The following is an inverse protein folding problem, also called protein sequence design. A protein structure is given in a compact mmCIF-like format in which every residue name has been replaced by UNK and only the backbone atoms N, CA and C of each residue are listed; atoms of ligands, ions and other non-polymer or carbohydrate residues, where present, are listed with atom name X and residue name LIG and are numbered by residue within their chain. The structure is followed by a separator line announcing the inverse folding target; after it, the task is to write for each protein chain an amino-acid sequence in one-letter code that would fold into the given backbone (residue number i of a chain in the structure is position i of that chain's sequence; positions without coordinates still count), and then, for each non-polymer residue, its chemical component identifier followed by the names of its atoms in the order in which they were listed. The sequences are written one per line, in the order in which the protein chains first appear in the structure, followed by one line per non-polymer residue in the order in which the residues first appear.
data_IF_029898493630
#
_entry.id   IF_029898493630
#
_cell.length_a   1.000
_cell.length_b   1.000
_cell.length_c   1.000
_cell.angle_alpha   90.00
_cell.angle_beta   90.00
_cell.angle_gamma   90.00
#
_symmetry.space_group_name_H-M   'P 1'
#
loop_
_entity.id
_entity.type
_entity.pdbx_description
1 polymer ?
#
# COMPACT_ATOMS: atom_id res chain seq x y z
N UNK A 1 -2.36 -15.57 -5.44
CA UNK A 1 -2.70 -15.89 -4.77
C UNK A 1 -3.05 -15.70 -3.46
N UNK A 2 -2.08 -15.56 -2.69
CA UNK A 2 -1.15 -15.35 -1.52
C UNK A 2 -1.36 -13.58 -1.44
N UNK A 3 -1.40 -12.77 -1.83
CA UNK A 3 -1.59 -11.36 -1.72
C UNK A 3 -3.23 -11.31 -1.83
N UNK A 4 -3.71 -11.78 -2.58
CA UNK A 4 -5.63 -12.07 -2.63
C UNK A 4 -5.78 -12.44 -1.29
N UNK A 5 -5.62 -13.35 -0.79
CA UNK A 5 -5.74 -13.89 0.56
C UNK A 5 -5.61 -12.82 1.87
N UNK A 6 -4.25 -12.06 1.53
CA UNK A 6 -4.08 -11.41 2.46
C UNK A 6 -5.35 -10.49 3.41
N UNK A 7 -6.30 -9.98 2.66
CA UNK A 7 -7.02 -8.91 2.84
C UNK A 7 -6.93 -7.84 3.02
N UNK A 8 -5.45 -7.30 2.50
CA UNK A 8 -5.08 -6.06 3.23
C UNK A 8 -5.97 -4.99 2.31
N UNK A 9 -6.25 -3.88 3.00
CA UNK A 9 -6.71 -2.59 2.78
C UNK A 9 -5.73 -1.96 1.88
N UNK A 10 -4.47 -2.01 2.39
CA UNK A 10 -3.82 -1.24 1.05
C UNK A 10 -2.47 -2.01 1.61
N UNK A 11 -1.48 -1.36 0.71
CA UNK A 11 0.03 -1.98 0.30
C UNK A 11 1.24 -1.61 1.70
N UNK A 12 0.43 -0.93 2.18
CA UNK A 12 0.98 -0.98 3.54
C UNK A 12 0.65 -1.60 4.46
N UNK A 13 -0.42 -2.44 4.72
CA UNK A 13 -1.20 -3.20 5.28
C UNK A 13 -0.50 -4.79 4.98
N UNK A 14 -0.70 -4.69 3.52
CA UNK A 14 0.26 -6.12 2.81
C UNK A 14 1.06 -6.38 3.71
N UNK A 15 3.13 -5.29 3.75
CA UNK A 15 3.79 -5.06 4.26
C UNK A 15 3.91 -5.80 5.54
N UNK A 16 3.07 -4.77 6.32
CA UNK A 16 2.90 -5.24 7.68
C UNK A 16 2.70 -6.48 8.27
N UNK A 17 1.67 -6.95 7.11
CA UNK A 17 1.06 -8.42 7.45
C UNK A 17 2.38 -9.93 7.09
N UNK A 18 3.33 -8.98 6.18
CA UNK A 18 4.11 -10.12 5.78
C UNK A 18 5.49 -10.59 7.30
N UNK A 19 4.95 -10.14 8.04
CA UNK A 19 6.03 -10.11 9.11
C UNK A 19 7.44 -9.79 8.76
N UNK A 20 7.62 -8.93 8.06
CA UNK A 20 9.11 -8.71 7.33
C UNK A 20 9.48 -7.32 7.65
N UNK A 21 8.38 -6.37 7.89
CA UNK A 21 8.32 -5.12 7.54
C UNK A 21 7.63 -4.15 8.58
N UNK A 22 8.10 -3.36 9.60
CA UNK A 22 7.44 -2.92 10.68
C UNK A 22 7.08 -1.63 9.66
N UNK A 23 5.66 -0.96 9.92
CA UNK A 23 5.48 -0.27 9.07
C UNK A 23 4.49 1.20 9.75
N UNK A 24 5.07 2.11 9.92
CA UNK A 24 4.68 3.65 10.45
C UNK A 24 3.56 3.91 9.84
N UNK A 25 2.65 4.22 10.84
CA UNK A 25 1.07 4.43 9.68
C UNK A 25 1.12 5.53 10.96
N UNK A 26 0.86 7.27 9.85
CA UNK A 26 0.77 8.55 10.38
C UNK A 26 -1.05 8.57 10.19
N UNK A 27 -1.69 8.05 8.90
CA UNK A 27 -2.97 7.90 8.64
C UNK A 27 -3.41 6.45 7.55
N UNK A 28 -4.61 6.57 7.38
CA UNK A 28 -5.16 5.55 7.31
C UNK A 28 -4.64 5.55 6.20
N UNK A 29 -4.32 4.42 5.07
CA UNK A 29 -4.29 4.64 3.73
C UNK A 29 -2.44 4.41 3.26
N UNK A 30 -1.96 5.27 3.92
CA UNK A 30 -0.43 5.61 4.43
C UNK A 30 0.43 4.84 4.82
N UNK A 31 1.45 4.37 4.83
CA UNK A 31 2.74 4.21 5.71
C UNK A 31 3.88 3.91 5.42
N UNK A 32 5.10 4.57 6.06
CA UNK A 32 6.39 4.22 6.13
C UNK A 32 6.79 2.90 6.21
N UNK A 33 7.68 2.24 5.31
CA UNK A 33 8.43 1.04 5.68
C UNK A 33 9.52 1.20 6.66
N UNK A 34 9.79 0.46 7.63
CA UNK A 34 10.94 0.40 8.67
C UNK A 34 11.62 -1.38 8.47
N UNK A 35 12.60 -1.09 7.89
CA UNK A 35 13.63 -2.26 7.88
C UNK A 35 14.79 -1.89 8.87
N UNK A 36 14.78 -2.92 9.38
CA UNK A 36 15.98 -3.11 10.64
C UNK A 36 16.31 -2.03 11.36
N UNK A 37 15.55 -0.91 11.29
CA UNK A 37 15.86 0.48 12.01
C UNK A 37 16.14 1.67 10.90
N UNK A 38 16.10 1.27 9.51
CA UNK A 38 16.13 2.47 8.85
C UNK A 38 15.11 2.55 8.12
N UNK A 39 14.35 3.98 7.76
CA UNK A 39 13.46 4.52 7.60
C UNK A 39 13.70 5.51 6.55
N UNK A 40 12.59 5.97 5.35
CA UNK A 40 12.40 6.76 5.22
C UNK A 40 13.49 7.01 3.97
N UNK A 41 14.41 7.33 3.48
CA UNK A 41 15.27 7.91 2.48
C UNK A 41 16.43 6.80 2.06
N UNK A 42 16.58 6.21 3.28
CA UNK A 42 17.64 4.70 3.29
C UNK A 42 16.76 3.23 2.94
N UNK A 43 15.62 3.44 2.64
CA UNK A 43 14.88 1.89 2.03
C UNK A 43 14.09 2.60 0.77
N UNK A 44 14.63 1.76 -0.03
CA UNK A 44 14.37 2.34 -1.89
C UNK A 44 13.05 1.40 -2.10
N UNK A 45 11.86 1.93 -2.75
CA UNK A 45 11.05 1.41 -2.93
C UNK A 45 11.26 1.48 -5.24
N UNK A 46 10.98 0.35 -5.57
CA UNK A 46 11.08 0.53 -6.82
C UNK A 46 9.73 -0.46 -7.31
N UNK A 47 9.14 0.04 -8.14
CA UNK A 47 8.01 -0.63 -9.22
C UNK A 47 8.56 -1.19 -10.63
N UNK A 48 8.26 -2.65 -11.15
CA UNK A 48 8.88 -3.11 -12.50
C UNK A 48 10.18 -2.12 -12.47
N UNK A 49 11.36 -2.27 -11.78
CA UNK A 49 12.29 -1.46 -11.81
C UNK A 49 12.66 -0.05 -12.07
N UNK A 50 11.30 0.98 -12.21
CA UNK A 50 11.45 2.38 -11.93
C UNK A 50 11.48 2.68 -10.27
N UNK A 51 12.43 2.86 -9.54
CA UNK A 51 12.75 3.95 -8.65
C UNK A 51 11.33 5.08 -8.09
N UNK A 52 10.88 4.88 -7.20
CA UNK A 52 9.68 5.69 -6.15
C UNK A 52 10.45 6.53 -5.71
N UNK A 53 11.35 7.55 -5.60
CA UNK A 53 12.16 7.49 -4.40
C UNK A 53 12.56 9.11 -4.87
N UNK A 54 11.12 10.47 -4.68
CA UNK A 54 11.04 11.17 -5.74
C UNK A 54 11.65 12.56 -4.50
N UNK A 55 12.17 13.49 -4.93
CA UNK A 55 12.42 14.68 -3.81
C UNK A 55 10.96 15.10 -3.09
N UNK A 56 9.73 15.27 -3.68
CA UNK A 56 8.80 15.35 -3.46
C UNK A 56 8.16 15.46 -2.00
N UNK A 57 8.83 14.24 -1.16
CA UNK A 57 8.02 13.03 -0.14
C UNK A 57 8.88 14.36 0.66
N UNK A 58 8.48 14.94 2.16
CA UNK A 58 8.70 15.62 3.02
C UNK A 58 9.78 14.47 4.06
N UNK A 59 11.22 14.72 4.25
CA UNK A 59 12.20 14.62 5.04
C UNK A 59 12.49 12.95 4.79
N UNK A 60 12.12 11.99 3.02
CA UNK A 60 12.03 11.19 2.75
C UNK A 60 10.90 10.35 3.08
N UNK A 61 9.88 10.43 3.90
CA UNK A 61 9.19 9.79 4.68
C UNK A 61 7.97 9.28 3.34
N UNK A 62 8.70 8.32 3.15
CA UNK A 62 7.43 7.46 1.70
C UNK A 62 6.10 7.25 1.84
N UNK A 63 5.40 8.20 2.16
CA UNK A 63 4.01 7.60 2.19
C UNK A 63 3.38 7.18 0.97
N UNK A 64 4.22 6.81 -0.45
CA UNK A 64 4.12 6.78 -1.65
C UNK A 64 3.63 5.17 -2.02
N UNK A 65 3.67 4.29 -0.78
CA UNK A 65 2.99 3.10 -0.56
C UNK A 65 1.50 3.32 -0.86
N UNK A 66 1.18 4.50 0.02
CA UNK A 66 -0.71 5.09 -0.86
C UNK A 66 -0.79 4.85 -2.35
N UNK A 67 0.06 5.20 -3.11
CA UNK A 67 -0.30 5.30 -4.69
C UNK A 67 -0.53 3.70 -5.52
N UNK A 68 -0.06 2.81 -4.66
CA UNK A 68 0.15 1.36 -4.77
C UNK A 68 -1.26 0.67 -4.41
N UNK A 69 -1.84 0.03 -5.13
CA UNK A 69 -2.95 -0.59 -4.80
C UNK A 69 -2.52 -1.95 -4.63
N UNK A 70 -2.92 -2.70 -3.76
CA UNK A 70 -2.57 -4.32 -3.51
C UNK A 70 -2.84 -5.23 -4.39
N UNK A 71 -4.16 -4.76 -5.25
CA UNK A 71 -5.07 -5.43 -6.36
C UNK A 71 -4.20 -6.01 -7.46
N UNK A 72 -3.25 -4.63 -7.92
CA UNK A 72 -2.41 -4.61 -9.25
C UNK A 72 -1.31 -5.74 -8.87
N UNK A 73 -1.11 -5.73 -7.64
CA UNK A 73 0.41 -6.20 -7.18
C UNK A 73 0.01 -7.85 -7.67
N UNK A 74 1.41 -8.52 -8.62
CA UNK A 74 1.82 -9.79 -8.51
C UNK A 74 2.95 -10.28 -7.61
N UNK A 75 3.73 -9.75 -6.85
CA UNK A 75 4.66 -9.88 -5.82
C UNK A 75 5.35 -8.70 -5.57
N UNK A 76 5.72 -8.98 -4.38
CA UNK A 76 6.61 -8.05 -3.58
C UNK A 76 7.59 -8.58 -2.98
N UNK A 77 8.82 -7.83 -3.22
CA UNK A 77 9.97 -8.72 -2.88
C UNK A 77 11.32 -7.84 -1.85
N UNK A 78 11.48 -8.60 -0.62
CA UNK A 78 12.05 -7.23 0.24
C UNK A 78 13.66 -7.93 -0.05
N UNK A 79 14.71 -7.12 -0.61
CA UNK A 79 15.82 -6.89 -0.12
C UNK A 79 16.55 -6.54 1.38
N UNK A 80 17.21 -7.11 1.76
CA UNK A 80 17.56 -6.46 3.29
C UNK A 80 19.05 -6.13 3.12
N UNK A 81 19.90 -5.09 3.48
CA UNK A 81 21.15 -4.87 3.77
C UNK A 81 21.16 -3.79 2.68
N UNK A 82 22.81 -3.37 2.69
CA UNK A 82 23.26 -2.76 1.43
C UNK A 82 23.06 -2.74 0.26
N UNK A 83 21.73 -3.29 -0.31
CA UNK A 83 21.80 -3.05 -1.71
C UNK A 83 22.02 -1.86 -2.23
N UNK A 84 22.52 -1.12 -2.46
CA UNK A 84 23.51 0.69 -2.64
C UNK A 84 24.46 0.04 -3.66
N UNK A 85 25.08 -1.29 -3.58
CA UNK A 85 25.88 -1.80 -4.75
C UNK A 85 25.25 -1.86 -6.31
N UNK A 86 23.91 -2.14 -5.47
CA UNK A 86 23.28 -2.38 -7.02
C UNK A 86 22.16 -1.39 -7.28
N UNK A 87 21.31 -0.53 -6.61
CA UNK A 87 20.43 0.01 -6.53
C UNK A 87 20.68 1.62 -6.03
N UNK A 88 22.03 2.25 -5.76
CA UNK A 88 22.47 3.06 -5.16
C UNK A 88 21.92 3.40 -3.95
N UNK A 89 22.84 5.10 -3.27
CA UNK A 89 22.97 5.09 -2.24
C UNK A 89 21.24 5.02 -1.43
N UNK A 90 20.51 5.26 -1.86
CA UNK A 90 19.00 5.62 -1.45
C UNK A 90 18.53 4.30 -0.82
N UNK A 91 19.48 2.61 -1.34
CA UNK A 91 19.39 1.64 -0.74
C UNK A 91 20.37 1.19 0.62
N UNK A 92 20.48 1.80 1.47
CA UNK A 92 21.26 1.54 3.00
C UNK A 92 20.89 0.72 3.88
N UNK A 93 19.33 0.95 3.57
CA UNK A 93 18.65 -0.01 4.32
C UNK A 93 17.46 -0.94 4.09
N UNK A 94 17.43 -1.15 3.03
CA UNK A 94 17.28 -2.44 1.90
C UNK A 94 16.43 -1.81 0.81
N UNK A 95 15.68 -2.46 0.13
CA UNK A 95 14.85 -2.34 -1.11
C UNK A 95 13.63 -3.39 -1.02
N UNK A 96 12.81 -2.57 -1.42
CA UNK A 96 11.25 -3.00 -1.53
C UNK A 96 10.66 -2.56 -3.05
N UNK A 97 10.74 -4.06 -3.45
CA UNK A 97 10.47 -3.92 -5.13
C UNK A 97 9.35 -5.08 -5.38
N UNK A 98 8.76 -3.64 -5.72
CA UNK A 98 6.90 -4.48 -6.07
C UNK A 98 6.67 -4.90 -7.52
N UNK A 99 6.51 -6.10 -8.07
CA UNK A 99 5.95 -6.47 -9.49
C UNK A 99 4.45 -6.10 -9.72
N UNK A 100 4.00 -5.49 -10.89
CA UNK A 100 2.99 -5.61 -11.06
C UNK A 100 2.53 -6.40 -11.94
N UNK A 101 1.11 -6.89 -12.18
CA UNK A 101 0.45 -8.39 -12.72
C UNK A 101 0.77 -7.69 -14.46
N UNK A 102 1.68 -8.66 -14.94
CA UNK A 102 1.73 -8.77 -16.43
C UNK A 102 0.68 -9.18 -17.02
N UNK A 103 0.33 -8.52 -18.35
CA UNK A 103 -0.67 -8.94 -19.29
C UNK A 103 -0.49 -10.68 -19.79
N UNK A 104 -1.41 -11.42 -19.52
CA UNK A 104 -1.30 -12.83 -19.65
C UNK A 104 -1.51 -13.03 -21.08
N UNK A 105 -0.62 -12.93 -22.49
CA UNK A 105 -0.89 -13.78 -23.79
C UNK A 105 -1.97 -14.82 -24.14
N UNK A 106 -2.54 -14.53 -24.96
CA UNK A 106 -3.79 -15.97 -24.82
C UNK A 106 -3.15 -17.40 -25.54
N UNK A 107 -3.17 -18.26 -24.86
CA UNK A 107 -3.27 -19.54 -25.32
C UNK A 107 -4.06 -20.16 -26.11
N UNK A 108 -3.71 -20.82 -27.06
CA UNK A 108 -4.76 -22.01 -27.73
C UNK A 108 -6.05 -22.14 -27.33
N UNK A 109 -6.29 -22.59 -25.99
CA UNK A 109 -7.88 -22.53 -25.59
C UNK A 109 -8.48 -21.97 -24.78
N UNK A 110 -7.72 -20.57 -24.64
CA UNK A 110 -8.03 -19.67 -23.52
C UNK A 110 -9.10 -18.55 -24.10
N UNK A 111 -9.77 -17.86 -23.15
CA UNK A 111 -10.54 -17.09 -23.64
C UNK A 111 -9.73 -15.77 -23.96
N UNK A 112 -9.93 -14.83 -24.98
CA UNK A 112 -9.54 -13.98 -24.69
C UNK A 112 -9.58 -12.71 -24.31
N UNK A 113 -10.55 -12.98 -23.11
CA UNK A 113 -11.34 -11.87 -22.15
C UNK A 113 -11.13 -12.77 -20.51
N UNK A 114 -10.68 -12.01 -19.88
CA UNK A 114 -10.79 -12.20 -18.40
C UNK A 114 -10.90 -11.45 -17.32
N UNK A 115 -11.53 -11.19 -16.65
CA UNK A 115 -11.61 -10.00 -15.81
C UNK A 115 -12.29 -10.43 -14.05
N UNK A 116 -11.83 -9.58 -13.15
CA UNK A 116 -12.61 -9.77 -11.88
C UNK A 116 -13.24 -8.14 -11.18
N UNK A 117 -13.67 -8.58 -10.14
CA UNK A 117 -14.26 -7.70 -9.41
C UNK A 117 -14.31 -7.80 -8.01
N UNK A 118 -13.52 -6.53 -7.21
CA UNK A 118 -13.86 -7.06 -6.18
C UNK A 118 -14.66 -5.72 -4.87
N UNK A 119 -15.05 -6.01 -4.00
CA UNK A 119 -15.52 -5.18 -2.99
C UNK A 119 -15.37 -5.28 -1.59
N UNK A 120 -14.75 -4.30 -0.89
CA UNK A 120 -14.44 -4.30 0.40
C UNK A 120 -15.38 -2.97 1.69
N UNK A 121 -15.45 -3.67 2.20
CA UNK A 121 -15.66 -2.60 3.38
C UNK A 121 -15.31 -3.34 5.14
N UNK A 122 -14.78 -2.27 5.80
CA UNK A 122 -14.25 -2.41 6.88
C UNK A 122 -14.74 -1.36 8.11
N UNK A 123 -15.45 -2.26 8.55
CA UNK A 123 -16.46 -1.72 9.37
C UNK A 123 -16.04 -0.66 10.91
N UNK A 124 -14.59 -1.15 10.86
CA UNK A 124 -13.95 -0.60 12.15
C UNK A 124 -13.49 1.02 11.72
N UNK A 125 -13.04 1.24 10.22
CA UNK A 125 -12.95 2.44 9.95
C UNK A 125 -13.63 3.49 8.85
N UNK A 126 -14.92 2.14 9.03
CA UNK A 126 -16.43 2.81 7.99
C UNK A 126 -15.47 2.99 6.50
N UNK A 127 -14.85 2.40 6.09
CA UNK A 127 -13.97 2.24 4.42
C UNK A 127 -14.48 1.36 3.66
N UNK A 128 -14.47 2.13 2.39
CA UNK A 128 -14.86 1.06 1.25
C UNK A 128 -13.62 0.58 0.28
N UNK A 129 -13.66 0.12 -0.34
CA UNK A 129 -13.04 -0.12 -1.51
C UNK A 129 -12.97 -1.09 -2.60
N UNK A 130 -12.54 -0.02 -3.71
CA UNK A 130 -13.70 -1.38 -4.69
C UNK A 130 -12.48 -1.30 -5.98
N UNK A 131 -12.19 -2.56 -6.75
CA UNK A 131 -11.50 -3.04 -7.77
C UNK A 131 -11.89 -3.67 -8.79
N UNK A 132 -11.77 -3.03 -10.14
CA UNK A 132 -12.41 -3.97 -11.18
C UNK A 132 -11.32 -3.49 -12.19
N UNK A 133 -10.84 -5.59 -12.59
CA UNK A 133 -10.01 -5.60 -13.54
C UNK A 133 -9.84 -6.41 -14.80
N UNK A 134 -9.53 -5.76 -15.68
CA UNK A 134 -9.48 -7.47 -16.74
C UNK A 134 -8.24 -7.02 -17.51
N UNK A 135 -8.40 -8.36 -18.45
CA UNK A 135 -7.34 -8.91 -19.51
C UNK A 135 -8.02 -9.09 -20.51
N UNK A 136 -7.23 -8.18 -21.83
CA UNK A 136 -7.84 -8.39 -23.10
C UNK A 136 -6.38 -9.08 -23.46
N UNK A 137 -6.61 -9.80 -24.40
CA UNK A 137 -5.14 -10.63 -24.53
C UNK A 137 -5.55 -11.45 -26.42
N UNK A 138 -5.01 -11.46 -27.30
CA UNK A 138 -4.60 -11.62 -28.46
C UNK A 138 -3.01 -12.68 -28.58
N UNK A 139 -2.83 -13.75 -29.35
CA UNK A 139 -1.65 -14.35 -29.44
C UNK A 139 -0.48 -13.66 -29.43
N UNK A 140 -0.71 -12.09 -29.94
CA UNK A 140 0.89 -11.19 -29.81
C UNK A 140 0.36 -10.00 -29.42
N UNK A 141 -0.27 -9.54 -28.40
CA UNK A 141 -0.70 -8.59 -28.18
C UNK A 141 -1.63 -8.55 -26.77
N UNK A 142 -1.34 -8.07 -25.31
CA UNK A 142 -2.21 -8.41 -24.09
C UNK A 142 -1.94 -6.97 -23.67
N UNK A 143 -3.30 -6.74 -23.17
CA UNK A 143 -3.43 -5.66 -22.23
C UNK A 143 -3.64 -6.30 -20.98
N UNK A 144 -3.16 -5.37 -19.75
CA UNK A 144 -4.00 -5.65 -18.40
C UNK A 144 -4.73 -4.27 -17.47
N UNK A 145 -5.84 -4.04 -17.30
CA UNK A 145 -6.31 -2.50 -16.65
C UNK A 145 -6.93 -3.23 -15.54
N UNK A 146 -7.07 -1.61 -14.37
CA UNK A 146 -7.23 -2.15 -13.27
C UNK A 146 -7.50 -0.82 -12.95
N UNK A 147 -8.89 -0.36 -12.18
CA UNK A 147 -9.51 0.85 -11.44
C UNK A 147 -9.42 0.55 -10.40
N UNK A 148 -8.78 1.27 -9.59
CA UNK A 148 -9.52 1.35 -8.00
C UNK A 148 -10.05 2.20 -7.10
N UNK A 149 -10.76 2.27 -6.62
CA UNK A 149 -11.33 3.11 -5.40
C UNK A 149 -11.25 3.02 -4.18
N UNK A 150 -10.85 3.93 -3.41
CA UNK A 150 -10.92 3.87 -1.98
C UNK A 150 -11.19 4.36 -1.75
N UNK A 151 -12.19 4.81 -0.25
CA UNK A 151 -12.47 5.57 0.92
C UNK A 151 -12.43 5.18 1.72
N UNK A 152 -11.77 6.25 2.76
CA UNK A 152 -10.99 5.55 4.30
C UNK A 152 -12.38 6.86 5.08
N UNK A 153 -13.03 6.55 5.77
CA UNK A 153 -13.89 6.93 7.00
C UNK A 153 -12.78 6.98 8.24
N UNK A 154 -13.02 7.63 9.19
CA UNK A 154 -12.14 8.41 10.49
C UNK A 154 -12.41 7.20 11.35
N UNK A 155 -11.45 6.83 12.06
CA UNK A 155 -10.97 5.29 12.71
C UNK A 155 -11.83 5.69 14.31
N UNK A 156 -12.79 4.92 14.64
CA UNK A 156 -13.77 5.63 15.58
C UNK A 156 -12.77 4.51 16.91
N UNK A 157 -12.22 5.11 17.82
CA UNK A 157 -11.74 4.42 19.01
C UNK A 157 -12.68 3.97 19.80
N UNK A 158 -12.10 2.88 20.57
CA UNK A 158 -13.54 1.83 21.10
C UNK A 158 -14.03 2.72 22.19
N UNK A 159 -15.31 1.98 22.35
CA UNK A 159 -16.15 2.61 23.58
C UNK A 159 -16.04 2.27 24.96
N UNK A 160 -14.90 1.62 25.58
CA UNK A 160 -14.73 1.37 26.58
C UNK A 160 -13.65 2.38 26.79
N UNK A 161 -14.03 3.23 27.45
CA UNK A 161 -13.90 4.10 28.81
C UNK A 161 -12.01 3.15 30.03
N UNK A 162 -11.67 3.56 29.44
CA UNK A 162 -10.88 3.08 31.12
C UNK A 162 -10.50 4.62 31.80
N UNK A 163 -11.10 4.00 32.86
CA UNK A 163 -11.46 5.17 34.07
C UNK A 163 -9.91 5.63 34.61
N UNK A 164 -8.96 4.87 34.29
CA UNK A 164 -7.58 5.27 34.87
C UNK A 164 -7.12 6.54 33.83
N UNK A 165 -7.38 6.80 32.77
CA UNK A 165 -6.27 7.33 31.68
C UNK A 165 -7.75 8.92 31.25
N UNK A 166 -8.84 8.64 31.64
CA UNK A 166 -9.96 9.71 31.43
C UNK A 166 -10.52 9.37 29.86
N UNK A 167 -11.64 10.16 29.39
CA UNK A 167 -11.98 10.46 28.56
C UNK A 167 -10.78 10.66 26.90
N UNK A 168 -10.65 9.87 26.35
CA UNK A 168 -9.75 9.89 25.43
C UNK A 168 -10.35 10.71 24.04
N UNK A 169 -11.84 10.46 24.22
CA UNK A 169 -12.77 11.06 23.23
C UNK A 169 -12.74 12.90 23.39
N UNK A 170 -12.16 13.34 24.52
CA UNK A 170 -12.22 14.65 24.67
C UNK A 170 -11.02 15.33 24.86
N UNK A 171 -11.19 16.22 23.66
CA UNK A 171 -9.58 17.45 23.64
C UNK A 171 -10.00 18.61 24.23
N UNK A 172 -9.98 18.71 25.31
CA UNK A 172 -10.31 20.28 25.55
C UNK A 172 -9.66 21.21 25.14
N UNK A 173 -8.98 21.22 24.20
CA UNK A 173 -7.84 22.17 23.66
C UNK A 173 -8.44 22.13 21.97
N UNK A 174 -9.02 22.33 21.77
CA UNK A 174 -9.25 22.80 20.10
C UNK A 174 -9.34 24.47 20.18
N UNK A 175 -8.18 24.77 18.90
CA UNK A 175 -8.08 25.84 18.51
C UNK A 175 -9.86 26.17 17.56
N UNK A 176 -10.68 27.01 18.59
CA UNK A 176 -11.63 27.63 18.16
C UNK A 176 -11.08 28.62 17.23
N UNK A 177 -11.70 28.16 15.97
CA UNK A 177 -11.83 29.35 14.82
C UNK A 177 -12.60 30.29 15.59
N UNK A 178 -12.29 31.02 15.96
CA UNK A 178 -13.15 32.46 15.81
C UNK A 178 -13.08 32.87 14.11
N UNK A 179 -14.42 32.39 13.69
CA UNK A 179 -14.77 33.22 12.57
C UNK A 179 -15.42 34.59 12.80
N UNK A 180 -14.51 35.17 12.98
CA UNK A 180 -14.93 37.22 12.84
C UNK A 180 -15.53 37.06 11.65
#
# INVERSE_FOLDING_TARGET
EAIAFSNSNTTADLLQQSGKVLVQKSQQGGGSPIIRGFEASRILLVVDGVRLNNAIYRAGHLQNIITMDPSILAKAEIAYGPSSVVYGSDALGGVIHFHTRNPDLLSEDENPFSGGAMLRYASAANSMAGNLHFNVASKKVASFTSVSYSDFGDLKVGSVENGEYGNFNFRPYYVVTNNG
#
